data_IF_253157706211
#
_entry.id   IF_253157706211
#
_cell.length_a   1.000
_cell.length_b   1.000
_cell.length_c   1.000
_cell.angle_alpha   90.00
_cell.angle_beta   90.00
_cell.angle_gamma   90.00
#
_symmetry.space_group_name_H-M   'P 1'
#
loop_
_entity.id
_entity.type
_entity.pdbx_description
1 polymer ?
#
# COMPACT_ATOMS: atom_id res chain seq x y z
N UNK A 1 -27.54 66.20 -27.86
CA UNK A 1 -27.47 64.71 -27.06
C UNK A 1 -27.83 65.43 -25.36
N UNK A 2 -28.69 65.49 -24.78
CA UNK A 2 -28.36 65.99 -23.45
C UNK A 2 -27.47 65.25 -22.62
N UNK A 3 -26.17 66.25 -22.24
CA UNK A 3 -25.02 65.65 -21.01
C UNK A 3 -25.76 64.53 -20.02
N UNK A 4 -27.39 64.66 -19.78
CA UNK A 4 -27.57 63.54 -18.58
C UNK A 4 -27.48 61.78 -18.85
N UNK A 5 -28.05 62.29 -20.48
CA UNK A 5 -27.48 60.38 -20.92
C UNK A 5 -26.52 60.02 -20.96
N UNK A 6 -25.69 60.67 -21.32
CA UNK A 6 -23.93 59.58 -21.34
C UNK A 6 -23.93 59.29 -20.24
N UNK A 7 -24.06 60.42 -18.92
CA UNK A 7 -23.88 59.81 -17.24
C UNK A 7 -24.31 58.88 -17.04
N UNK A 8 -25.64 58.18 -17.57
CA UNK A 8 -26.30 57.29 -16.92
C UNK A 8 -25.95 56.02 -17.10
N UNK A 9 -25.05 56.19 -18.96
CA UNK A 9 -24.77 54.61 -19.56
C UNK A 9 -23.20 54.46 -19.23
N UNK A 10 -22.36 55.29 -18.42
CA UNK A 10 -20.79 55.12 -18.15
C UNK A 10 -21.36 54.58 -16.43
N UNK A 11 -22.55 55.12 -15.57
CA UNK A 11 -22.46 54.52 -14.21
C UNK A 11 -23.01 52.90 -14.37
N UNK A 12 -23.83 52.69 -15.51
CA UNK A 12 -24.67 51.44 -16.20
C UNK A 12 -23.32 50.53 -16.59
N UNK A 13 -22.08 51.18 -16.98
CA UNK A 13 -21.22 50.21 -17.62
C UNK A 13 -20.35 50.25 -16.53
N UNK A 14 -19.83 50.68 -15.72
CA UNK A 14 -19.15 50.94 -14.00
C UNK A 14 -19.91 49.64 -13.05
N UNK A 15 -21.29 49.93 -13.50
CA UNK A 15 -21.94 48.61 -12.13
C UNK A 15 -21.59 47.27 -13.15
N UNK A 16 -21.68 47.15 -14.27
CA UNK A 16 -22.19 45.89 -14.94
C UNK A 16 -20.22 45.13 -15.02
N UNK A 17 -19.48 46.20 -15.07
CA UNK A 17 -17.96 46.12 -14.99
C UNK A 17 -17.45 45.02 -13.71
N UNK A 18 -18.02 46.01 -12.34
CA UNK A 18 -17.99 45.51 -10.81
C UNK A 18 -18.64 44.30 -10.60
N UNK A 19 -19.67 44.10 -11.09
CA UNK A 19 -20.32 42.89 -11.41
C UNK A 19 -19.49 41.46 -11.52
N UNK A 20 -19.76 41.85 -12.75
CA UNK A 20 -18.37 41.01 -13.53
C UNK A 20 -16.63 40.55 -12.62
N UNK A 21 -16.40 41.56 -12.04
CA UNK A 21 -15.07 41.63 -11.53
C UNK A 21 -15.63 40.88 -10.05
N UNK A 22 -16.57 40.82 -9.46
CA UNK A 22 -17.10 40.04 -8.25
C UNK A 22 -17.86 38.23 -8.37
N UNK A 23 -18.10 38.27 -9.91
CA UNK A 23 -18.58 36.85 -10.05
C UNK A 23 -17.35 35.99 -10.55
N UNK A 24 -16.17 36.47 -10.35
CA UNK A 24 -14.54 35.93 -11.15
C UNK A 24 -14.27 35.68 -9.90
N UNK A 25 -14.51 35.59 -8.66
CA UNK A 25 -13.70 35.16 -7.01
C UNK A 25 -14.13 34.20 -6.73
N UNK A 26 -15.19 33.42 -6.88
CA UNK A 26 -15.85 32.57 -6.18
C UNK A 26 -16.21 31.93 -7.33
N UNK A 27 -15.42 31.04 -8.15
CA UNK A 27 -15.27 29.32 -8.62
C UNK A 27 -14.50 28.79 -7.47
N UNK A 28 -15.33 28.90 -6.68
CA UNK A 28 -14.86 27.99 -5.24
C UNK A 28 -14.61 25.82 -6.01
N UNK A 29 -14.00 25.65 -6.84
CA UNK A 29 -14.41 24.08 -7.25
C UNK A 29 -14.36 23.45 -5.19
N UNK A 30 -15.64 23.03 -5.72
CA UNK A 30 -15.88 21.62 -4.72
C UNK A 30 -14.96 20.77 -4.68
N UNK A 31 -14.28 21.24 -4.04
CA UNK A 31 -12.59 19.78 -3.91
C UNK A 31 -13.14 18.57 -3.54
N UNK A 32 -14.31 18.52 -2.91
CA UNK A 32 -15.09 17.20 -2.86
C UNK A 32 -14.22 16.49 -1.94
N UNK A 33 -14.09 15.58 -1.20
CA UNK A 33 -13.25 14.54 -0.40
C UNK A 33 -12.50 13.45 -0.74
N UNK A 34 -11.54 13.69 -0.58
CA UNK A 34 -10.50 13.19 -0.75
C UNK A 34 -10.28 11.51 -0.44
N UNK A 35 -10.59 10.55 -1.35
CA UNK A 35 -11.18 8.91 -0.85
C UNK A 35 -9.81 8.21 -0.92
N UNK A 36 -9.47 7.26 0.11
CA UNK A 36 -8.04 6.72 0.47
C UNK A 36 -8.57 5.64 0.43
N UNK A 37 -8.19 4.77 -0.10
CA UNK A 37 -8.54 3.25 0.00
C UNK A 37 -7.39 2.28 0.66
N UNK A 38 -7.81 1.25 1.33
CA UNK A 38 -6.72 -0.16 1.65
C UNK A 38 -7.28 -1.17 0.91
N UNK A 39 -6.35 -2.02 1.48
CA UNK A 39 -6.11 -3.45 1.53
C UNK A 39 -6.66 -4.10 2.51
N UNK A 40 -6.71 -5.18 2.79
CA UNK A 40 -7.31 -5.84 4.11
C UNK A 40 -6.20 -6.94 4.71
N UNK A 41 -5.11 -6.00 4.82
CA UNK A 41 -3.89 -6.14 6.04
C UNK A 41 -3.55 -4.74 6.51
N UNK A 42 -2.42 -5.35 7.59
CA UNK A 42 -2.08 -4.50 8.58
C UNK A 42 -1.86 -3.01 7.66
N UNK A 43 -0.31 -3.35 7.22
CA UNK A 43 0.58 -1.99 6.68
C UNK A 43 -0.52 -1.24 5.70
N UNK A 44 -1.14 -2.07 5.15
CA UNK A 44 -2.23 -1.07 3.94
C UNK A 44 -2.94 -0.21 4.99
N UNK A 45 -3.64 -0.54 5.94
CA UNK A 45 -4.23 0.33 6.78
C UNK A 45 -3.52 1.11 7.47
N UNK A 46 -2.10 0.92 7.47
CA UNK A 46 -1.14 2.10 8.26
C UNK A 46 -1.17 3.00 7.36
N UNK A 47 -0.24 2.75 5.93
CA UNK A 47 -0.16 3.39 4.89
C UNK A 47 -1.45 4.45 4.06
N UNK A 48 -2.60 3.74 4.51
CA UNK A 48 -4.04 4.85 4.44
C UNK A 48 -4.39 5.73 5.14
N UNK A 49 -3.61 5.70 6.33
CA UNK A 49 -3.91 6.76 7.15
C UNK A 49 -2.19 7.21 6.89
N UNK A 50 -1.20 7.31 6.81
CA UNK A 50 -0.17 7.87 6.36
C UNK A 50 -0.38 9.04 5.72
N UNK A 51 -1.07 8.31 4.46
CA UNK A 51 -2.05 9.17 3.53
C UNK A 51 -2.73 10.49 3.75
N UNK A 52 -3.61 9.68 4.45
CA UNK A 52 -4.65 10.71 4.64
C UNK A 52 -4.15 11.95 5.77
N UNK A 53 -3.64 11.75 6.84
CA UNK A 53 -3.04 12.72 7.51
C UNK A 53 -1.57 13.43 7.12
N UNK A 54 -1.08 12.71 6.39
CA UNK A 54 -0.70 13.82 5.33
C UNK A 54 -1.20 14.92 4.12
N UNK A 55 -2.18 14.58 3.91
CA UNK A 55 -3.05 15.25 2.77
C UNK A 55 -4.03 16.07 3.83
N UNK A 56 -4.71 16.15 4.93
CA UNK A 56 -5.55 16.47 5.69
C UNK A 56 -5.22 18.14 6.39
N UNK A 57 -3.67 18.51 6.63
CA UNK A 57 -3.47 19.74 6.61
C UNK A 57 -3.33 21.01 5.47
N UNK A 58 -3.90 20.09 4.18
CA UNK A 58 -3.93 20.87 3.27
C UNK A 58 -4.88 20.96 2.13
N UNK A 59 -6.34 20.25 3.36
CA UNK A 59 -8.05 20.34 2.84
C UNK A 59 -8.68 20.80 4.03
N UNK A 60 -10.16 21.50 3.19
CA UNK A 60 -10.82 21.86 4.23
C UNK A 60 -11.83 20.55 5.45
N UNK A 61 -12.10 19.47 4.67
CA UNK A 61 -12.53 18.41 4.99
C UNK A 61 -11.79 17.36 4.98
N UNK A 62 -11.43 16.54 6.36
CA UNK A 62 -10.68 15.50 6.52
C UNK A 62 -11.21 14.60 4.94
N UNK A 63 -9.70 14.02 4.87
CA UNK A 63 -10.28 12.82 3.92
C UNK A 63 -10.81 11.89 4.44
N UNK A 64 -11.72 10.91 3.67
CA UNK A 64 -11.54 9.96 3.61
C UNK A 64 -11.14 8.24 3.48
N UNK A 65 -10.73 7.92 4.86
CA UNK A 65 -10.46 6.47 4.53
C UNK A 65 -11.26 5.24 4.48
N UNK A 66 -11.09 4.49 3.25
CA UNK A 66 -11.98 3.49 3.10
C UNK A 66 -11.01 2.27 3.40
N UNK A 67 -11.31 1.68 4.58
CA UNK A 67 -10.13 0.79 5.49
C UNK A 67 -10.46 -0.68 4.73
N UNK A 68 -9.98 -1.59 4.52
CA UNK A 68 -9.93 -2.71 4.57
C UNK A 68 -10.66 -3.13 3.41
N UNK A 69 -10.91 -3.04 2.00
CA UNK A 69 -11.81 -3.11 0.67
C UNK A 69 -11.59 -4.69 0.43
N UNK A 70 -10.85 -5.05 0.57
CA UNK A 70 -9.88 -6.79 -0.25
C UNK A 70 -9.09 -7.08 -0.71
N UNK A 71 -8.87 -7.34 -1.32
CA UNK A 71 -7.54 -7.74 -2.03
C UNK A 71 -7.72 -7.10 -3.15
N UNK A 72 -6.20 -7.15 -4.55
CA UNK A 72 -6.05 -6.23 -5.35
C UNK A 72 -6.99 -6.12 -6.41
N UNK A 73 -7.84 -6.68 -6.33
CA UNK A 73 -8.75 -6.94 -8.02
C UNK A 73 -10.12 -5.96 -6.86
N UNK A 74 -10.51 -6.42 -5.77
CA UNK A 74 -11.39 -5.44 -5.94
C UNK A 74 -11.10 -3.70 -5.56
N UNK A 75 -9.63 -3.59 -4.61
CA UNK A 75 -9.60 -2.33 -4.47
C UNK A 75 -9.13 -1.65 -5.74
N UNK A 76 -8.93 -2.44 -6.59
CA UNK A 76 -8.38 -1.44 -8.02
C UNK A 76 -9.58 -1.32 -8.50
N UNK A 77 -10.83 -1.99 -8.45
CA UNK A 77 -12.01 -1.95 -9.38
C UNK A 77 -12.52 -0.52 -8.34
N UNK A 78 -12.34 -0.51 -6.79
CA UNK A 78 -13.00 0.81 -6.36
C UNK A 78 -12.23 1.45 -6.78
N UNK A 79 -10.88 1.73 -6.81
CA UNK A 79 -10.54 2.47 -7.94
C UNK A 79 -10.83 3.12 -9.34
N UNK A 80 -11.32 2.24 -9.96
CA UNK A 80 -11.59 2.50 -11.66
C UNK A 80 -12.64 2.76 -11.27
N UNK A 81 -13.50 2.50 -10.33
CA UNK A 81 -14.88 2.98 -10.23
C UNK A 81 -15.40 4.17 -9.59
N UNK A 82 -14.01 4.75 -9.29
CA UNK A 82 -14.28 6.40 -8.73
C UNK A 82 -14.89 6.09 -6.64
N UNK A 83 -14.57 4.85 -6.40
CA UNK A 83 -15.11 4.57 -5.34
C UNK A 83 -14.10 4.83 -4.32
N UNK A 84 -12.71 4.99 -4.65
CA UNK A 84 -11.69 5.39 -4.13
C UNK A 84 -10.65 6.71 -5.05
N UNK A 85 -9.82 7.42 -4.67
CA UNK A 85 -9.16 8.69 -5.55
C UNK A 85 -7.98 7.70 -5.59
N UNK A 86 -7.22 7.23 -4.59
CA UNK A 86 -5.51 6.36 -4.74
C UNK A 86 -5.80 5.68 -3.46
N UNK A 87 -5.11 4.56 -3.16
CA UNK A 87 -4.35 3.71 -2.48
C UNK A 87 -2.77 3.17 -2.52
N UNK A 88 -1.44 3.29 -1.62
CA UNK A 88 -0.87 2.34 -1.51
C UNK A 88 -1.16 1.04 -2.59
N UNK A 89 -0.09 0.45 -3.30
CA UNK A 89 -0.02 -0.34 -4.42
C UNK A 89 1.45 -0.64 -3.98
N UNK A 90 1.84 -2.11 -5.06
CA UNK A 90 3.51 -2.27 -4.87
C UNK A 90 3.61 -2.73 -6.38
N UNK A 91 5.30 -2.32 -7.10
CA UNK A 91 5.07 -2.23 -8.25
C UNK A 91 5.16 -3.50 -8.77
N UNK A 92 5.34 -5.00 -8.24
CA UNK A 92 5.22 -6.04 -8.68
C UNK A 92 3.60 -6.33 -8.87
N UNK A 93 2.51 -6.22 -8.27
CA UNK A 93 0.93 -6.61 -7.99
C UNK A 93 0.84 -5.74 -9.18
N UNK A 94 1.45 -3.99 -9.30
CA UNK A 94 0.84 -3.63 -10.51
C UNK A 94 1.29 -3.75 -12.01
N UNK A 95 2.08 -4.76 -12.17
CA UNK A 95 3.05 -5.25 -13.31
C UNK A 95 1.93 -6.41 -13.79
N UNK A 96 2.17 -7.20 -12.74
CA UNK A 96 1.81 -8.56 -13.02
C UNK A 96 0.19 -9.20 -12.33
N UNK A 97 -0.70 -8.17 -11.70
CA UNK A 97 -1.97 -8.06 -11.88
C UNK A 97 -2.84 -7.44 -12.24
N UNK A 98 -2.88 -6.07 -12.48
CA UNK A 98 -3.26 -4.82 -12.53
C UNK A 98 -2.97 -4.65 -14.15
N UNK A 99 -1.80 -4.73 -14.82
CA UNK A 99 -1.26 -4.40 -16.02
C UNK A 99 -1.28 -6.16 -16.65
N UNK A 100 -1.24 -7.11 -16.14
CA UNK A 100 -1.17 -8.76 -16.72
C UNK A 100 0.08 -8.53 -17.26
N UNK A 101 1.41 -8.13 -16.83
CA UNK A 101 2.54 -7.86 -17.95
C UNK A 101 3.16 -9.15 -17.43
N UNK A 102 3.83 -9.93 -18.23
CA UNK A 102 4.62 -11.64 -18.41
C UNK A 102 6.20 -10.65 -17.94
N UNK A 103 6.72 -9.51 -18.09
CA UNK A 103 7.56 -9.22 -17.85
C UNK A 103 8.13 -8.13 -16.86
N UNK A 104 9.55 -7.76 -16.42
CA UNK A 104 9.40 -6.72 -15.59
C UNK A 104 9.39 -5.43 -15.96
N UNK A 105 8.69 -4.31 -15.38
CA UNK A 105 8.41 -2.89 -15.87
C UNK A 105 9.12 -2.52 -14.96
N UNK A 106 9.75 -1.28 -15.64
CA UNK A 106 10.12 0.14 -15.04
C UNK A 106 8.79 0.81 -14.59
N UNK A 107 8.94 2.04 -13.23
CA UNK A 107 8.19 2.55 -13.19
C UNK A 107 7.74 3.75 -14.66
N UNK A 108 8.65 3.99 -14.91
CA UNK A 108 8.12 5.07 -16.48
C UNK A 108 7.22 4.08 -17.40
N UNK A 109 7.56 2.77 -17.77
CA UNK A 109 6.88 1.42 -18.17
C UNK A 109 5.38 1.48 -18.08
N UNK A 110 5.44 1.82 -16.65
CA UNK A 110 4.14 1.42 -15.82
C UNK A 110 2.82 2.51 -15.53
N UNK A 111 3.76 3.38 -15.67
CA UNK A 111 2.95 4.83 -16.03
C UNK A 111 2.15 5.03 -17.42
N UNK A 112 3.34 4.77 -18.36
CA UNK A 112 2.85 4.93 -19.83
C UNK A 112 1.60 3.72 -20.02
N UNK A 113 1.79 2.55 -19.15
CA UNK A 113 0.19 1.54 -19.50
C UNK A 113 -0.77 2.05 -18.84
N UNK A 114 -0.40 2.68 -17.67
CA UNK A 114 -1.37 3.24 -17.00
C UNK A 114 -2.62 4.79 -17.51
N UNK A 115 -1.88 5.04 -18.22
CA UNK A 115 -2.58 6.95 -18.06
C UNK A 115 -2.98 6.41 -19.30
N UNK A 116 -3.53 5.55 -20.29
CA UNK A 116 -4.62 5.72 -21.01
C UNK A 116 -5.64 5.16 -20.09
N UNK A 117 -5.52 4.59 -19.16
CA UNK A 117 -6.77 3.87 -18.33
C UNK A 117 -7.18 4.81 -16.84
N UNK A 118 -6.61 5.87 -17.29
CA UNK A 118 -6.59 7.25 -16.25
C UNK A 118 -6.28 7.24 -15.23
N UNK A 119 -5.22 6.26 -14.79
CA UNK A 119 -4.50 6.06 -13.63
C UNK A 119 -2.82 6.64 -13.76
N UNK A 120 -2.27 6.61 -12.06
CA UNK A 120 -0.74 6.59 -12.57
C UNK A 120 -0.20 5.67 -11.30
N UNK A 121 1.17 5.92 -11.02
CA UNK A 121 1.89 5.80 -9.43
C UNK A 121 2.59 6.69 -9.50
N UNK A 122 2.91 7.31 -8.31
CA UNK A 122 3.81 8.36 -7.55
C UNK A 122 4.40 7.75 -6.44
N UNK A 123 4.90 8.75 -5.97
CA UNK A 123 5.83 8.64 -4.23
C UNK A 123 5.99 7.14 -4.00
N UNK A 124 7.27 6.93 -4.63
CA UNK A 124 7.68 5.35 -3.94
C UNK A 124 8.48 5.67 -2.25
N UNK A 125 7.64 4.97 -1.68
CA UNK A 125 7.59 5.49 0.22
C UNK A 125 9.32 5.12 0.37
N UNK A 126 10.10 3.94 -0.82
CA UNK A 126 11.05 3.95 0.26
C UNK A 126 11.84 2.28 0.42
N UNK A 127 10.53 1.44 0.45
CA UNK A 127 10.59 -0.16 1.07
C UNK A 127 10.34 -0.74 0.00
N UNK A 128 10.41 -1.87 0.39
CA UNK A 128 10.23 -3.26 -0.79
C UNK A 128 9.14 -4.58 0.29
N UNK A 129 8.04 -4.38 -0.20
CA UNK A 129 7.27 -5.77 0.08
C UNK A 129 7.07 -6.68 -0.23
N UNK A 130 8.18 -8.25 -0.09
CA UNK A 130 7.71 -8.99 -0.89
C UNK A 130 7.18 -10.43 -0.72
N UNK A 131 6.78 -11.07 -1.65
CA UNK A 131 6.33 -12.29 -1.01
C UNK A 131 7.62 -12.79 -0.78
N UNK A 132 7.20 -14.08 0.28
CA UNK A 132 8.06 -14.92 0.41
C UNK A 132 7.59 -15.92 1.51
N UNK A 133 8.16 -17.15 1.67
CA UNK A 133 7.54 -18.74 2.65
C UNK A 133 8.32 -18.67 3.33
N UNK A 134 7.73 -18.65 4.87
CA UNK A 134 8.15 -18.93 5.66
C UNK A 134 7.79 -20.41 6.71
N UNK A 135 8.89 -20.48 7.78
CA UNK A 135 8.55 -21.91 8.24
C UNK A 135 9.15 -21.23 10.14
N UNK A 136 8.40 -22.50 10.92
CA UNK A 136 9.06 -22.44 12.30
C UNK A 136 10.74 -22.52 11.55
N UNK A 137 11.04 -21.80 12.70
CA UNK A 137 12.85 -22.13 12.15
C UNK A 137 13.48 -23.57 13.07
N UNK A 138 13.31 -24.14 14.41
CA UNK A 138 13.21 -25.37 14.87
C UNK A 138 13.14 -26.25 13.68
N UNK A 139 12.01 -26.44 12.82
CA UNK A 139 11.71 -27.25 12.02
C UNK A 139 12.37 -26.92 10.19
N UNK A 140 12.82 -26.07 10.27
CA UNK A 140 13.45 -25.60 9.10
C UNK A 140 14.92 -26.63 9.47
N UNK A 141 15.57 -25.90 10.24
CA UNK A 141 17.15 -26.56 10.78
C UNK A 141 17.38 -27.83 10.92
N UNK A 142 15.56 -28.77 11.41
CA UNK A 142 15.70 -30.36 11.53
C UNK A 142 15.58 -30.86 10.56
N UNK A 143 15.18 -30.17 9.48
CA UNK A 143 15.06 -30.99 8.43
C UNK A 143 15.73 -29.77 7.15
N UNK A 144 16.37 -29.73 7.83
CA UNK A 144 17.61 -29.05 6.90
C UNK A 144 16.84 -28.11 5.42
N UNK A 145 15.96 -27.48 5.43
CA UNK A 145 15.57 -26.63 4.65
C UNK A 145 15.82 -25.20 5.18
N UNK A 146 16.46 -24.58 3.92
CA UNK A 146 16.86 -23.08 3.76
C UNK A 146 16.17 -22.19 2.46
N UNK A 147 15.97 -22.99 1.59
CA UNK A 147 15.05 -22.59 0.28
C UNK A 147 13.82 -22.91 0.18
N UNK A 148 13.44 -22.34 -1.38
CA UNK A 148 12.20 -22.87 -1.76
C UNK A 148 12.58 -24.17 -2.60
N UNK A 149 13.52 -24.39 -3.30
CA UNK A 149 13.85 -25.60 -4.32
C UNK A 149 14.30 -27.00 -2.53
N UNK A 150 15.02 -26.81 -1.27
CA UNK A 150 14.52 -27.64 -0.31
C UNK A 150 13.31 -28.19 -0.30
N UNK A 151 12.20 -27.09 0.13
CA UNK A 151 10.90 -27.37 0.34
C UNK A 151 9.87 -28.34 -0.64
N UNK A 152 11.12 -28.29 -2.07
CA UNK A 152 10.44 -29.37 -3.41
C UNK A 152 10.65 -30.90 -2.57
N UNK A 153 11.20 -30.93 -2.11
CA UNK A 153 11.40 -32.45 -1.50
C UNK A 153 11.11 -32.98 0.06
N UNK A 154 10.15 -32.14 0.18
CA UNK A 154 9.16 -31.88 1.77
C UNK A 154 7.69 -32.19 1.87
N UNK A 155 7.07 -33.38 0.69
CA UNK A 155 5.77 -33.39 -0.07
C UNK A 155 4.77 -33.27 1.59
N UNK A 156 5.12 -34.27 2.83
CA UNK A 156 4.61 -34.19 4.16
C UNK A 156 3.75 -32.92 4.53
N UNK A 157 4.54 -31.70 4.12
CA UNK A 157 4.62 -30.41 5.42
C UNK A 157 3.45 -29.54 4.69
N UNK A 158 2.57 -29.50 5.29
CA UNK A 158 1.28 -28.76 5.60
C UNK A 158 1.87 -27.21 4.91
N UNK A 159 0.67 -26.96 3.90
CA UNK A 159 0.97 -25.20 3.83
C UNK A 159 -0.43 -25.08 3.88
N UNK A 160 -0.19 -23.38 4.56
CA UNK A 160 -1.18 -22.80 4.82
C UNK A 160 -1.23 -21.55 3.76
N UNK A 161 -1.99 -21.20 3.26
CA UNK A 161 -1.42 -19.86 2.31
C UNK A 161 -2.58 -18.97 2.23
N UNK A 162 -1.96 -17.50 2.30
CA UNK A 162 -3.64 -16.94 2.03
C UNK A 162 -4.09 -17.26 0.87
N UNK A 163 -5.26 -16.00 0.88
CA UNK A 163 -6.15 -16.74 -0.41
C UNK A 163 -6.13 -16.09 -1.38
N UNK A 164 -4.87 -14.72 -0.88
CA UNK A 164 -4.53 -13.75 -1.86
C UNK A 164 -3.89 -14.63 -2.81
N UNK A 165 -2.26 -14.91 -2.23
CA UNK A 165 -1.51 -15.61 -2.85
C UNK A 165 -1.89 -16.65 -3.61
N UNK A 166 -2.96 -17.46 -3.24
CA UNK A 166 -3.05 -18.81 -3.78
C UNK A 166 -3.42 -18.21 -5.39
N UNK A 167 -4.59 -17.04 -5.08
CA UNK A 167 -5.16 -16.72 -6.35
C UNK A 167 -4.28 -15.74 -7.53
N UNK A 168 -3.30 -15.53 -7.43
CA UNK A 168 -2.17 -14.62 -7.61
C UNK A 168 -1.81 -15.01 -9.34
N UNK A 169 -1.47 -14.23 -10.19
CA UNK A 169 -0.50 -14.89 -11.11
C UNK A 169 0.90 -15.16 -10.76
N UNK A 170 1.17 -14.51 -10.36
CA UNK A 170 2.65 -14.65 -9.52
C UNK A 170 2.63 -15.33 -8.02
N UNK A 171 1.55 -16.28 -7.41
CA UNK A 171 1.40 -16.71 -6.04
C UNK A 171 1.51 -18.29 -6.34
N UNK A 172 0.93 -18.82 -5.70
CA UNK A 172 1.20 -20.53 -5.11
C UNK A 172 1.46 -21.28 -6.85
N UNK A 173 0.36 -21.02 -7.62
CA UNK A 173 0.42 -21.84 -9.13
C UNK A 173 1.71 -21.83 -9.60
N UNK A 174 2.22 -20.61 -9.51
CA UNK A 174 3.81 -19.81 -10.68
C UNK A 174 4.24 -20.57 -9.96
N UNK A 175 4.47 -20.54 -8.46
CA UNK A 175 5.78 -20.57 -7.32
C UNK A 175 5.86 -22.25 -7.17
N UNK A 176 4.58 -23.20 -7.27
CA UNK A 176 4.83 -24.65 -7.46
C UNK A 176 5.52 -25.11 -8.46
N UNK A 177 5.02 -24.63 -9.78
CA UNK A 177 5.59 -24.87 -11.44
C UNK A 177 6.99 -24.71 -11.43
N UNK A 178 7.19 -23.32 -10.76
CA UNK A 178 9.10 -22.48 -11.04
C UNK A 178 9.73 -24.18 -10.20
N UNK A 179 9.32 -24.18 -9.05
CA UNK A 179 10.36 -25.13 -7.91
C UNK A 179 9.88 -26.17 -8.13
N UNK A 180 8.65 -27.21 -8.83
CA UNK A 180 8.33 -28.33 -8.77
C UNK A 180 7.95 -28.65 -7.01
N UNK A 181 7.10 -27.83 -6.04
CA UNK A 181 6.71 -27.88 -5.32
C UNK A 181 5.63 -28.79 -4.86
N UNK A 182 5.29 -30.31 -4.51
CA UNK A 182 4.36 -31.44 -4.65
C UNK A 182 2.78 -30.83 -3.96
N UNK A 183 3.45 -29.80 -2.72
CA UNK A 183 1.90 -29.77 -2.18
C UNK A 183 0.84 -29.05 -2.37
N UNK A 184 -0.20 -29.38 -1.48
CA UNK A 184 -1.45 -28.91 -2.01
C UNK A 184 -1.67 -28.02 -0.62
N UNK A 185 -1.81 -26.33 -0.99
CA UNK A 185 -1.73 -25.60 0.12
C UNK A 185 -3.50 -25.46 0.76
N UNK A 186 -3.79 -25.54 2.26
CA UNK A 186 -5.00 -24.78 2.26
C UNK A 186 -4.94 -23.52 2.10
N UNK A 187 -6.06 -22.80 1.63
CA UNK A 187 -6.33 -20.94 1.55
C UNK A 187 -6.56 -20.72 3.27
N UNK A 188 -6.36 -19.44 3.99
CA UNK A 188 -6.13 -19.26 5.20
C UNK A 188 -5.98 -18.02 4.73
N UNK A 189 -6.80 -16.61 5.57
CA UNK A 189 -6.42 -15.21 5.29
C UNK A 189 -5.32 -15.18 6.03
N UNK A 190 -4.89 -14.01 5.75
CA UNK A 190 -3.47 -13.71 5.80
C UNK A 190 -2.85 -13.73 7.51
N UNK A 191 -3.68 -12.64 8.09
CA UNK A 191 -3.42 -12.81 9.56
C UNK A 191 -3.45 -14.18 10.46
N UNK A 192 -4.82 -15.09 9.74
CA UNK A 192 -4.71 -16.61 10.51
C UNK A 192 -3.94 -17.30 10.47
N UNK A 193 -2.89 -17.20 9.19
CA UNK A 193 -1.83 -18.39 8.54
C UNK A 193 -0.71 -18.22 9.62
N UNK A 194 -0.50 -16.96 10.85
CA UNK A 194 0.15 -16.76 11.20
C UNK A 194 -0.09 -17.37 12.75
N UNK A 195 -1.29 -17.24 13.11
CA UNK A 195 -1.91 -18.46 14.39
C UNK A 195 -1.95 -19.64 13.92
N UNK A 196 -2.37 -19.75 12.95
CA UNK A 196 -2.11 -21.39 12.64
C UNK A 196 -0.70 -21.99 12.38
N UNK A 197 0.29 -21.63 11.79
CA UNK A 197 1.60 -21.90 11.98
C UNK A 197 2.03 -21.89 13.44
N UNK A 198 1.59 -20.94 14.42
CA UNK A 198 1.94 -20.77 15.81
C UNK A 198 1.57 -21.68 16.76
N UNK A 199 0.00 -22.68 16.05
CA UNK A 199 -0.37 -23.43 17.22
C UNK A 199 -0.05 -24.89 16.20
N UNK A 200 1.04 -24.77 15.26
CA UNK A 200 1.35 -26.12 14.42
C UNK A 200 0.43 -26.59 14.04
N UNK A 201 -0.37 -26.03 13.09
CA UNK A 201 -1.88 -26.95 12.17
C UNK A 201 -1.23 -26.67 11.06
N UNK A 202 -0.23 -26.00 10.72
CA UNK A 202 0.52 -25.53 9.20
C UNK A 202 2.49 -25.92 9.77
N UNK A 203 2.63 -25.88 8.53
CA UNK A 203 3.83 -26.04 9.14
C UNK A 203 4.97 -25.05 7.69
N UNK A 204 4.59 -24.44 6.71
CA UNK A 204 4.54 -23.65 5.85
C UNK A 204 3.72 -22.35 5.54
N UNK A 205 3.95 -20.97 5.70
CA UNK A 205 2.60 -20.13 5.66
C UNK A 205 3.58 -19.10 4.26
N UNK A 206 2.21 -18.32 3.54
CA UNK A 206 3.25 -17.38 2.61
C UNK A 206 3.46 -15.88 3.79
N UNK A 207 4.08 -15.55 3.81
CA UNK A 207 4.09 -14.10 4.84
C UNK A 207 4.66 -12.77 3.01
N UNK A 208 4.50 -11.50 4.42
CA UNK A 208 5.13 -10.68 3.46
C UNK A 208 6.40 -9.92 4.26
N UNK A 209 7.31 -9.35 3.44
CA UNK A 209 9.04 -9.08 3.93
C UNK A 209 8.53 -8.42 5.23
N UNK A 210 7.71 -7.42 5.11
CA UNK A 210 7.41 -6.61 6.34
C UNK A 210 6.97 -6.74 7.66
N UNK A 211 6.18 -7.94 7.59
CA UNK A 211 5.35 -8.77 8.31
C UNK A 211 5.99 -8.48 9.55
N UNK A 212 5.63 -7.86 10.83
CA UNK A 212 6.31 -8.13 12.33
C UNK A 212 6.20 -9.46 13.08
N UNK A 213 5.48 -10.47 12.59
CA UNK A 213 5.25 -11.67 12.95
C UNK A 213 6.09 -12.41 13.03
N UNK A 214 7.18 -12.50 12.12
CA UNK A 214 8.17 -12.80 11.38
C UNK A 214 9.26 -13.75 12.76
N UNK A 215 9.54 -12.39 13.29
CA UNK A 215 10.97 -12.38 14.22
C UNK A 215 9.67 -12.69 15.34
N UNK A 216 8.51 -12.25 16.12
CA UNK A 216 8.05 -12.65 17.09
C UNK A 216 7.70 -14.55 17.34
N UNK A 217 7.60 -14.53 15.79
CA UNK A 217 7.22 -16.55 15.97
C UNK A 217 8.53 -17.26 15.96
N UNK A 218 9.63 -16.48 15.37
CA UNK A 218 11.04 -17.30 15.42
C UNK A 218 10.68 -18.37 14.08
N UNK A 219 10.26 -17.19 13.11
CA UNK A 219 10.07 -17.83 11.67
C UNK A 219 11.40 -17.62 10.61
N UNK A 220 11.43 -18.66 9.75
CA UNK A 220 12.74 -19.06 8.98
C UNK A 220 11.92 -18.31 7.73
N UNK A 221 12.36 -17.51 7.12
CA UNK A 221 12.46 -17.03 5.62
C UNK A 221 12.96 -18.35 4.68
N UNK A 222 12.20 -18.94 4.09
CA UNK A 222 12.71 -19.08 2.72
C UNK A 222 13.56 -19.04 1.99
N UNK A 223 14.99 -19.23 1.78
CA UNK A 223 15.46 -18.45 0.22
C UNK A 223 14.79 -18.29 -0.99
N UNK A 224 14.65 -17.57 -1.75
CA UNK A 224 14.26 -17.80 -3.61
C UNK A 224 15.39 -18.16 -4.32
N UNK A 225 15.63 -19.06 -4.30
CA UNK A 225 17.26 -19.80 -4.89
C UNK A 225 17.15 -19.27 -6.42
N UNK A 226 16.26 -19.53 -6.96
CA UNK A 226 15.58 -18.84 -8.51
C UNK A 226 15.46 -17.81 -8.65
N UNK A 227 15.08 -16.77 -7.70
CA UNK A 227 14.76 -15.54 -7.98
C UNK A 227 13.39 -15.48 -8.98
N UNK A 228 12.29 -16.42 -8.55
CA UNK A 228 10.94 -16.31 -8.55
C UNK A 228 10.26 -15.02 -8.48
N UNK A 229 10.39 -14.26 -7.26
CA UNK A 229 9.41 -13.03 -6.81
C UNK A 229 10.28 -12.23 -7.72
N UNK A 230 9.37 -10.99 -8.02
CA UNK A 230 10.05 -9.58 -8.36
C UNK A 230 10.06 -8.63 -7.36
N UNK A 231 10.50 -7.72 -7.49
CA UNK A 231 10.54 -6.54 -6.75
C UNK A 231 9.00 -6.00 -6.52
N UNK A 232 8.83 -6.06 -4.88
CA UNK A 232 7.22 -5.19 -4.84
C UNK A 232 7.76 -3.87 -4.08
N UNK A 233 8.13 -2.75 -4.85
CA UNK A 233 8.79 -1.26 -4.09
C UNK A 233 6.92 -0.81 -3.86
N UNK A 234 7.05 -0.32 -2.55
CA UNK A 234 5.55 0.34 -2.29
C UNK A 234 5.44 2.04 -2.68
N UNK A 235 4.09 1.93 -3.56
CA UNK A 235 4.07 3.13 -4.31
C UNK A 235 2.56 3.27 -3.84
N UNK A 236 2.34 5.53 -4.40
CA UNK A 236 1.08 5.34 -4.42
C UNK A 236 0.36 4.94 -6.19
N UNK A 237 -0.40 3.87 -6.05
CA UNK A 237 -1.41 4.15 -7.49
C UNK A 237 -2.64 5.05 -6.96
N UNK A 238 -3.08 6.01 -8.12
CA UNK A 238 -3.61 7.07 -8.42
C UNK A 238 -4.83 7.36 -9.24
N UNK A 239 -5.86 8.14 -9.41
CA UNK A 239 -6.60 8.90 -10.37
C UNK A 239 -5.78 9.73 -10.60
N UNK A 240 -5.76 9.97 -12.43
CA UNK A 240 -5.04 10.98 -12.95
C UNK A 240 -5.49 12.75 -12.57
N UNK A 241 -6.86 12.30 -12.32
CA UNK A 241 -7.72 13.91 -11.99
C UNK A 241 -6.93 14.36 -10.42
N UNK A 242 -6.68 13.36 -9.66
CA UNK A 242 -6.21 13.81 -8.41
C UNK A 242 -5.68 14.93 -8.12
N UNK A 243 -4.03 15.04 -8.68
CA UNK A 243 -3.14 16.39 -8.67
C UNK A 243 -4.00 17.46 -9.04
N UNK A 244 -4.56 17.64 -9.78
CA UNK A 244 -5.81 18.68 -10.06
C UNK A 244 -6.76 18.57 -9.31
N UNK A 245 -7.61 18.26 -8.86
CA UNK A 245 -8.56 18.11 -7.84
C UNK A 245 -8.06 18.43 -6.94
N UNK A 246 -7.18 18.16 -6.17
CA UNK A 246 -6.52 18.68 -4.77
C UNK A 246 -4.60 18.89 -4.94
N UNK A 247 -4.36 19.78 -5.62
CA UNK A 247 -3.01 20.43 -6.11
C UNK A 247 -1.92 20.27 -4.31
N UNK A 248 -2.63 20.64 -3.72
CA UNK A 248 -1.66 20.99 -2.31
C UNK A 248 -2.12 19.80 -1.36
N UNK A 249 -3.42 18.88 -1.30
CA UNK A 249 -3.07 17.68 -0.09
C UNK A 249 -2.13 16.80 -1.71
N UNK A 250 -1.92 16.61 -2.23
CA UNK A 250 -1.15 15.84 -3.18
C UNK A 250 0.58 16.12 -2.69
N UNK A 251 0.63 17.50 -3.42
CA UNK A 251 2.05 17.61 -2.66
C UNK A 251 2.35 17.68 -1.45
N UNK A 252 1.20 17.44 -0.18
CA UNK A 252 1.52 16.66 1.24
C UNK A 252 1.36 14.85 0.78
N UNK A 253 1.05 14.56 -0.08
CA UNK A 253 1.33 12.97 -0.23
C UNK A 253 2.54 12.99 -1.41
N UNK A 254 3.10 13.81 -1.68
CA UNK A 254 4.67 13.06 -2.56
C UNK A 254 5.77 13.88 -1.88
N UNK A 255 4.99 14.27 -0.56
CA UNK A 255 6.40 14.80 0.37
C UNK A 255 6.71 13.35 1.34
N UNK A 256 5.61 12.32 1.03
CA UNK A 256 6.44 11.30 1.72
C UNK A 256 7.13 10.24 0.78
N UNK A 257 7.48 10.79 0.01
CA UNK A 257 8.85 9.72 -0.95
C UNK A 257 9.98 9.32 -0.53
N UNK A 258 10.26 7.94 -0.33
CA UNK A 258 11.67 7.65 0.51
C UNK A 258 11.83 7.92 2.02
N UNK A 259 10.41 8.40 2.41
CA UNK A 259 10.39 8.61 4.03
C UNK A 259 10.22 7.51 4.87
N UNK A 260 9.97 6.56 3.98
CA UNK A 260 9.95 5.10 4.56
C UNK A 260 10.64 3.90 3.90
N UNK A 261 11.35 3.69 5.31
CA UNK A 261 12.47 2.72 4.82
C UNK A 261 11.74 1.22 5.40
N UNK A 262 12.61 0.03 5.21
CA UNK A 262 11.85 -1.12 5.50
C UNK A 262 11.53 -1.45 6.91
N UNK A 263 12.71 -1.03 7.70
CA UNK A 263 12.64 -0.55 9.35
C UNK A 263 11.65 -0.26 9.95
N UNK A 264 11.37 1.31 9.55
CA UNK A 264 10.25 2.01 9.98
C UNK A 264 8.98 1.00 9.66
N UNK A 265 8.90 0.38 8.65
CA UNK A 265 7.56 0.06 8.17
C UNK A 265 7.29 -1.52 9.34
N UNK A 266 8.38 -2.62 9.04
CA UNK A 266 8.14 -3.72 10.23
C UNK A 266 7.80 -2.78 11.46
N UNK A 267 8.90 -1.55 12.27
CA UNK A 267 8.27 -1.15 13.19
C UNK A 267 6.93 -0.54 13.28
N UNK A 268 6.11 0.21 12.40
CA UNK A 268 4.84 0.76 12.20
C UNK A 268 3.77 -0.62 12.37
N UNK A 269 4.01 -1.99 11.55
CA UNK A 269 3.41 -3.39 11.40
C UNK A 269 3.67 -3.51 13.17
N UNK A 270 4.24 -3.88 13.97
CA UNK A 270 4.85 -4.33 15.03
C UNK A 270 4.29 -3.36 15.94
N UNK A 271 3.45 -1.90 16.07
CA UNK A 271 3.08 -1.43 16.68
C UNK A 271 1.55 -1.63 16.80
N UNK A 272 0.87 -1.77 15.58
CA UNK A 272 -0.64 -2.25 15.53
C UNK A 272 -0.44 -3.85 15.81
N UNK A 273 0.17 -4.95 15.72
CA UNK A 273 -0.02 -6.23 15.26
C UNK A 273 0.37 -7.03 16.60
N UNK A 274 1.39 -6.36 17.27
CA UNK A 274 2.01 -7.37 18.54
C UNK A 274 1.35 -6.17 20.30
N UNK A 275 1.73 -4.51 19.84
CA UNK A 275 1.54 -3.62 20.60
C UNK A 275 -0.61 -3.02 20.37
N UNK A 276 -1.02 -3.48 19.58
CA UNK A 276 -2.53 -3.17 19.46
C UNK A 276 -2.95 -1.77 19.41
N UNK A 277 -1.43 -0.82 19.04
CA UNK A 277 -2.05 0.39 18.95
C UNK A 277 -2.58 0.75 17.41
N UNK A 278 -3.25 1.76 17.79
CA UNK A 278 -4.49 2.33 16.50
C UNK A 278 -3.52 2.94 15.17
N UNK A 279 -4.12 2.74 13.90
CA UNK A 279 -3.22 2.67 12.80
C UNK A 279 -3.09 4.52 12.75
N UNK A 280 -4.09 5.20 12.72
CA UNK A 280 -4.12 6.77 13.05
C UNK A 280 -3.36 7.20 13.71
N UNK A 281 -2.67 6.49 14.92
CA UNK A 281 -1.82 7.40 16.02
C UNK A 281 -0.71 6.43 15.45
N UNK A 282 -0.42 5.39 14.63
CA UNK A 282 0.97 4.97 13.95
C UNK A 282 1.26 6.11 13.22
N UNK A 283 0.63 6.63 12.47
CA UNK A 283 0.26 7.39 11.18
C UNK A 283 0.88 8.62 11.52
N UNK A 284 0.31 9.06 12.58
CA UNK A 284 0.37 10.59 13.37
C UNK A 284 1.75 10.76 14.10
N UNK A 285 2.29 9.66 14.42
CA UNK A 285 3.89 9.25 15.50
C UNK A 285 4.77 9.77 14.57
N UNK A 286 4.32 8.67 13.52
CA UNK A 286 5.54 8.53 12.22
C UNK A 286 5.25 10.12 11.43
N UNK A 287 4.47 11.07 11.56
CA UNK A 287 4.34 12.10 10.41
C UNK A 287 5.05 13.32 11.39
N UNK A 288 4.68 13.19 12.75
CA UNK A 288 5.73 14.33 13.73
C UNK A 288 6.69 13.84 13.96
N UNK A 289 7.71 12.95 13.28
CA UNK A 289 8.83 13.36 13.31
C UNK A 289 9.35 11.91 14.44
N UNK A 290 8.64 11.58 14.83
CA UNK A 290 8.94 10.39 15.86
C UNK A 290 9.24 9.56 15.75
N UNK A 291 10.96 9.50 15.59
CA UNK A 291 11.85 7.99 15.88
C UNK A 291 10.76 7.66 16.97
N UNK A 292 10.75 6.34 16.41
CA UNK A 292 9.64 5.20 16.89
C UNK A 292 10.13 5.41 18.21
N UNK A 293 9.48 5.11 19.23
CA UNK A 293 9.98 5.66 20.94
C UNK A 293 10.38 4.70 20.74
N UNK A 294 11.94 3.51 20.71
CA UNK A 294 12.53 2.77 20.85
C UNK A 294 12.19 2.67 22.68
N UNK A 295 10.75 2.53 22.95
CA UNK A 295 10.61 1.81 24.20
C UNK A 295 11.01 0.72 23.96
N UNK A 296 12.41 0.46 24.79
CA UNK A 296 13.46 -0.44 24.75
C UNK A 296 14.32 -0.42 23.55
N UNK A 297 15.88 0.00 23.96
CA UNK A 297 16.84 -0.30 23.12
C UNK A 297 17.20 -2.05 23.28
N UNK A 298 16.17 -2.69 24.02
CA UNK A 298 16.48 -3.80 24.16
C UNK A 298 15.56 -4.51 22.87
N UNK A 299 14.55 -3.99 22.12
CA UNK A 299 13.56 -4.84 21.54
C UNK A 299 14.21 -5.05 20.05
N UNK A 300 15.08 -3.80 19.71
CA UNK A 300 15.63 -3.20 18.82
C UNK A 300 16.68 -4.46 18.55
N UNK A 301 17.75 -4.33 19.53
CA UNK A 301 19.06 -5.02 19.92
C UNK A 301 18.67 -6.50 19.59
N UNK A 302 17.13 -7.28 19.98
CA UNK A 302 17.14 -8.21 19.70
C UNK A 302 16.68 -8.66 18.17
N UNK A 303 15.67 -7.61 17.28
CA UNK A 303 15.62 -7.81 15.99
C UNK A 303 16.44 -7.79 14.89
N UNK A 304 18.04 -6.98 15.62
CA UNK A 304 18.96 -6.67 14.34
C UNK A 304 20.13 -7.11 15.11
N UNK A 305 20.22 -7.95 16.32
CA UNK A 305 21.77 -8.15 16.58
C UNK A 305 22.32 -9.76 16.63
#
# INVERSE_FOLDING_TARGET
MPRRTLRLWLVALIAMATLVMFGAANAQTDEGTLRIGSKRFTESYILAEVLAQAAAPHMRSAPAVRQGLGNTAIVYEALRSGGIDLYAEYTGTIALEILKSDKPMTREAMNAALAPLGFGIAVPFGFNDGYALAMRAADADRLGIRSLSDLARHAELKLGLSNEFIGRADGWKGLASAYGLPQSPTGLDHGLAYDAIGAKQVDVIDIYTTDAKIDSLGLKVLQDDRSYFPRYDAVVLYRLDVPTRFPKAWAGIESLAGRIDERAMIAMNARAELQGAAFDTIARDFLAGGKAETGERGFMAKLFG
#
